data_IF_629307809673
#
_entry.id   IF_629307809673
#
_cell.length_a   1.000
_cell.length_b   1.000
_cell.length_c   1.000
_cell.angle_alpha   90.00
_cell.angle_beta   90.00
_cell.angle_gamma   90.00
#
_symmetry.space_group_name_H-M   'P 1'
#
loop_
_entity.id
_entity.type
_entity.pdbx_description
1 polymer ?
#
# COMPACT_ATOMS: atom_id res chain seq x y z
N UNK A 1 25.81 38.70 -13.31
CA UNK A 1 25.73 37.34 -12.41
C UNK A 1 26.01 36.31 -12.86
N UNK A 2 26.55 35.27 -12.40
CA UNK A 2 26.98 33.76 -13.48
C UNK A 2 25.76 33.05 -12.69
N UNK A 3 25.46 32.40 -14.10
CA UNK A 3 24.31 31.38 -14.30
C UNK A 3 24.80 30.51 -13.68
N UNK A 4 25.97 29.80 -13.32
CA UNK A 4 26.46 28.94 -12.05
C UNK A 4 26.25 29.10 -10.97
N UNK A 5 25.83 30.43 -10.59
CA UNK A 5 25.84 30.58 -9.09
C UNK A 5 24.44 30.73 -8.90
N UNK A 6 23.00 30.73 -10.02
CA UNK A 6 21.95 30.51 -10.11
C UNK A 6 21.63 28.98 -9.55
N UNK A 7 22.38 28.39 -10.80
CA UNK A 7 22.15 26.70 -10.67
C UNK A 7 22.69 26.11 -9.58
N UNK A 8 23.71 26.42 -8.88
CA UNK A 8 24.17 26.38 -7.76
C UNK A 8 23.14 26.30 -6.49
N UNK A 9 22.87 27.66 -6.70
CA UNK A 9 21.22 27.72 -5.07
C UNK A 9 20.34 26.99 -5.87
N UNK A 10 19.78 26.63 -7.02
CA UNK A 10 18.49 26.08 -7.26
C UNK A 10 18.76 24.48 -6.72
N UNK A 11 19.57 23.90 -7.27
CA UNK A 11 20.29 22.72 -6.59
C UNK A 11 20.64 22.32 -5.53
N UNK A 12 20.38 23.69 -4.61
CA UNK A 12 20.71 23.22 -3.04
C UNK A 12 19.50 23.61 -2.17
N UNK A 13 18.32 24.52 -2.95
CA UNK A 13 16.77 24.30 -2.56
C UNK A 13 16.03 22.72 -2.74
N UNK A 14 16.33 22.49 -4.00
CA UNK A 14 15.79 21.26 -4.28
C UNK A 14 16.00 19.92 -3.34
N UNK A 15 17.94 19.90 -2.67
CA UNK A 15 18.08 18.67 -2.27
C UNK A 15 17.76 19.19 -0.45
N UNK A 16 17.37 20.44 0.05
CA UNK A 16 16.96 20.84 1.30
C UNK A 16 15.09 20.43 1.13
N UNK A 17 14.36 20.11 0.34
CA UNK A 17 13.48 20.15 -0.07
C UNK A 17 13.21 18.46 -0.53
N UNK A 18 14.01 17.92 -0.86
CA UNK A 18 14.17 16.72 -0.55
C UNK A 18 14.16 16.00 0.96
N UNK A 19 15.20 16.37 1.19
CA UNK A 19 15.27 16.00 2.70
C UNK A 19 14.37 16.42 3.74
N UNK A 20 13.72 17.15 3.27
CA UNK A 20 12.87 17.55 4.92
C UNK A 20 11.41 16.40 4.41
N UNK A 21 11.20 16.18 3.01
CA UNK A 21 10.17 15.82 2.73
C UNK A 21 10.58 13.82 3.10
N UNK A 22 11.49 13.71 3.26
CA UNK A 22 12.09 12.09 3.30
C UNK A 22 12.19 12.20 4.94
N UNK A 23 12.23 13.52 5.73
CA UNK A 23 12.12 13.52 7.27
C UNK A 23 10.61 13.15 8.18
N UNK A 24 9.73 13.95 7.06
CA UNK A 24 8.44 14.31 7.62
C UNK A 24 7.79 12.55 6.80
N UNK A 25 8.07 12.02 6.19
CA UNK A 25 7.70 10.76 5.71
C UNK A 25 7.84 9.88 7.11
N UNK A 26 9.97 9.91 7.55
CA UNK A 26 10.05 9.48 8.51
C UNK A 26 9.15 9.75 10.06
N UNK A 27 8.97 10.93 10.12
CA UNK A 27 7.71 10.96 11.61
C UNK A 27 6.71 10.62 11.54
N UNK A 28 5.99 10.51 10.00
CA UNK A 28 4.59 9.63 10.03
C UNK A 28 4.40 8.63 9.92
N UNK A 29 5.72 7.88 9.31
CA UNK A 29 6.08 6.33 9.96
C UNK A 29 5.95 6.19 11.37
N UNK A 30 6.60 6.47 11.53
CA UNK A 30 6.63 6.44 13.68
C UNK A 30 5.36 6.55 13.98
N UNK A 31 4.25 7.70 13.55
CA UNK A 31 2.83 7.80 14.31
C UNK A 31 2.22 6.62 14.01
N UNK A 32 2.38 6.04 12.38
CA UNK A 32 1.35 4.98 12.09
C UNK A 32 1.86 3.81 12.78
N UNK A 33 3.58 3.26 12.91
CA UNK A 33 3.79 2.43 13.66
C UNK A 33 3.31 2.47 15.12
N UNK A 34 3.18 3.50 15.59
CA UNK A 34 2.76 3.33 17.36
C UNK A 34 1.15 3.25 16.93
N UNK A 35 0.20 3.51 16.20
CA UNK A 35 -0.87 3.45 15.92
C UNK A 35 -1.27 1.47 16.16
N UNK A 36 -0.72 0.98 15.17
CA UNK A 36 -0.21 -0.22 14.75
C UNK A 36 -0.35 -1.02 15.67
N UNK A 37 1.02 -0.86 16.84
CA UNK A 37 1.34 -1.86 17.51
C UNK A 37 0.38 -1.35 19.11
N UNK A 38 -0.41 -0.47 18.75
CA UNK A 38 -1.16 -0.02 20.20
C UNK A 38 -2.39 -0.90 19.66
N UNK A 39 -3.02 -1.24 18.23
CA UNK A 39 -4.06 -1.57 17.59
C UNK A 39 -3.91 -3.22 17.93
N UNK A 40 -2.76 -3.69 17.81
CA UNK A 40 -2.19 -5.03 17.73
C UNK A 40 -2.59 -5.33 19.82
N UNK A 41 -2.24 -4.34 20.26
CA UNK A 41 -2.03 -4.93 21.84
C UNK A 41 -3.72 -4.70 22.27
N UNK A 42 -4.65 -4.68 21.48
CA UNK A 42 -5.76 -4.35 21.72
C UNK A 42 -5.98 -3.16 22.41
N UNK A 43 -5.32 -1.90 22.93
CA UNK A 43 -5.90 -0.51 22.84
C UNK A 43 -6.72 0.11 22.76
N UNK A 44 -7.75 0.98 23.54
CA UNK A 44 -8.83 1.39 22.51
C UNK A 44 -8.66 2.59 22.00
N UNK A 45 -8.84 3.04 20.91
CA UNK A 45 -8.97 4.04 20.33
C UNK A 45 -8.69 5.14 21.16
N UNK A 46 -9.83 5.80 21.81
CA UNK A 46 -8.93 6.47 23.04
C UNK A 46 -7.95 6.77 23.41
N UNK A 47 -7.61 5.63 23.97
CA UNK A 47 -6.53 5.38 24.49
C UNK A 47 -5.38 5.98 23.50
N UNK A 48 -5.00 5.35 22.60
CA UNK A 48 -4.19 5.49 20.97
C UNK A 48 -4.38 7.23 20.99
N UNK A 49 -5.21 7.69 21.04
CA UNK A 49 -5.48 9.36 20.73
C UNK A 49 -4.89 10.02 22.24
N UNK A 50 -5.05 9.59 23.18
CA UNK A 50 -4.04 9.97 24.23
C UNK A 50 -2.32 10.11 24.26
N UNK A 51 -2.41 8.33 23.93
CA UNK A 51 -0.84 8.32 23.52
C UNK A 51 -0.38 9.64 22.69
N UNK A 52 -0.99 9.58 21.33
CA UNK A 52 -0.83 10.47 20.17
C UNK A 52 -0.47 11.92 20.95
N UNK A 53 -1.19 12.00 21.56
CA UNK A 53 -1.25 13.40 22.46
C UNK A 53 -0.13 13.56 23.07
N UNK A 54 0.01 12.71 24.24
CA UNK A 54 0.88 13.02 25.49
C UNK A 54 2.48 12.86 25.32
N UNK A 55 2.76 11.63 24.28
CA UNK A 55 4.11 11.43 23.71
C UNK A 55 4.63 11.80 22.09
N UNK A 56 3.83 12.09 21.43
CA UNK A 56 4.20 12.40 20.13
C UNK A 56 3.93 14.08 19.92
N UNK A 57 2.83 14.24 21.33
CA UNK A 57 2.71 15.64 21.13
C UNK A 57 1.36 16.40 20.14
N UNK A 58 1.22 15.59 19.54
CA UNK A 58 -0.18 16.28 18.36
C UNK A 58 -1.19 16.71 19.03
N UNK A 59 -1.60 17.69 18.13
CA UNK A 59 -2.95 18.15 18.68
C UNK A 59 -4.19 16.99 18.15
N UNK A 60 -5.52 17.38 19.14
CA UNK A 60 -6.49 16.04 19.40
C UNK A 60 -6.61 15.65 17.84
N UNK A 61 -6.63 17.27 16.80
CA UNK A 61 -7.24 17.00 15.16
C UNK A 61 -6.34 16.24 14.28
N UNK A 62 -4.94 16.43 14.33
CA UNK A 62 -3.91 16.21 14.19
C UNK A 62 -3.85 14.10 14.05
N UNK A 63 -3.97 14.38 15.42
CA UNK A 63 -3.98 12.86 16.28
C UNK A 63 -5.35 11.47 15.37
N UNK A 64 -6.30 12.43 15.33
CA UNK A 64 -7.68 11.98 14.68
C UNK A 64 -7.08 11.53 13.00
N UNK A 65 -7.12 12.52 12.42
CA UNK A 65 -6.31 12.67 11.07
C UNK A 65 -5.48 11.33 10.76
N UNK A 66 -4.21 11.26 11.77
CA UNK A 66 -3.56 9.89 11.76
C UNK A 66 -4.36 8.43 11.73
N UNK A 67 -5.53 8.51 12.88
CA UNK A 67 -6.07 7.15 13.28
C UNK A 67 -6.81 6.74 12.06
N UNK A 68 -7.72 7.93 11.23
CA UNK A 68 -8.65 7.76 10.26
C UNK A 68 -7.44 7.36 8.90
N UNK A 69 -6.67 7.55 8.44
CA UNK A 69 -5.75 7.14 7.40
C UNK A 69 -5.33 6.00 7.80
N UNK A 70 -4.70 5.54 8.89
CA UNK A 70 -4.25 4.32 9.30
C UNK A 70 -5.72 3.36 8.72
N UNK A 71 -6.29 3.80 9.57
CA UNK A 71 -7.98 2.89 9.72
C UNK A 71 -8.46 2.36 7.64
N UNK A 72 -8.10 3.77 7.09
CA UNK A 72 -8.42 3.84 5.74
C UNK A 72 -7.77 2.97 4.93
N UNK A 73 -6.31 2.93 5.61
CA UNK A 73 -4.87 2.52 4.91
C UNK A 73 -5.08 0.49 4.94
N UNK A 74 -5.77 0.37 6.03
CA UNK A 74 -5.82 -0.98 6.59
C UNK A 74 -6.74 -1.83 5.37
N UNK A 75 -8.25 -1.24 5.56
CA UNK A 75 -9.07 -1.21 4.66
C UNK A 75 -8.95 -1.45 2.83
N UNK A 76 -7.75 -0.77 2.40
CA UNK A 76 -7.97 -0.82 1.52
C UNK A 76 -6.71 -1.71 1.08
N UNK A 77 -5.76 -2.43 2.02
CA UNK A 77 -4.97 -3.64 2.44
C UNK A 77 -5.88 -4.76 2.48
N UNK A 78 -6.58 -4.90 3.25
CA UNK A 78 -8.08 -5.97 3.12
C UNK A 78 -8.52 -6.03 1.79
N UNK A 79 -9.04 -5.15 1.70
CA UNK A 79 -9.46 -5.22 -0.48
C UNK A 79 -8.86 -5.46 -1.02
N UNK A 80 -7.80 -5.10 -1.06
CA UNK A 80 -6.52 -5.55 -2.21
C UNK A 80 -6.38 -6.99 -1.99
N UNK A 81 -5.92 -7.63 -0.45
CA UNK A 81 -6.04 -8.99 -0.02
C UNK A 81 -7.16 -9.69 -0.96
N UNK A 82 -8.36 -9.40 -0.46
CA UNK A 82 -9.63 -10.39 -0.61
C UNK A 82 -9.48 -10.15 -2.20
N UNK A 83 -9.24 -9.09 -3.12
CA UNK A 83 -8.92 -9.15 -4.14
C UNK A 83 -8.07 -10.19 -5.38
N UNK A 84 -6.89 -10.15 -4.72
CA UNK A 84 -6.01 -11.25 -4.66
C UNK A 84 -6.32 -12.62 -4.36
N UNK A 85 -7.17 -13.00 -3.67
CA UNK A 85 -7.74 -13.85 -3.18
C UNK A 85 -8.58 -14.65 -4.07
N UNK A 86 -9.25 -13.86 -4.41
CA UNK A 86 -10.94 -13.98 -5.38
C UNK A 86 -9.96 -14.77 -7.08
N UNK A 87 -8.81 -13.67 -7.20
CA UNK A 87 -8.59 -13.69 -8.90
C UNK A 87 -7.48 -15.25 -8.66
N UNK A 88 -6.28 -15.39 -7.39
CA UNK A 88 -6.17 -16.43 -7.65
C UNK A 88 -6.43 -17.84 -7.19
N UNK A 89 -7.81 -17.91 -6.56
CA UNK A 89 -8.91 -18.82 -6.72
C UNK A 89 -9.39 -19.04 -8.05
N UNK A 90 -9.80 -18.47 -8.66
CA UNK A 90 -10.27 -18.48 -10.21
C UNK A 90 -9.29 -18.97 -10.88
N UNK A 91 -8.30 -18.64 -11.32
CA UNK A 91 -6.70 -19.05 -11.76
C UNK A 91 -6.99 -20.78 -11.44
N UNK A 92 -6.87 -21.07 -10.57
CA UNK A 92 -6.54 -21.88 -9.80
C UNK A 92 -7.55 -23.34 -9.95
N UNK A 93 -9.50 -22.40 -9.97
CA UNK A 93 -9.75 -23.80 -10.15
C UNK A 93 -10.31 -23.87 -11.49
N UNK A 94 -10.15 -22.83 -12.26
CA UNK A 94 -10.13 -23.25 -14.06
C UNK A 94 -8.55 -23.78 -14.73
N UNK A 95 -7.61 -23.66 -13.88
CA UNK A 95 -6.14 -24.34 -14.21
C UNK A 95 -6.54 -25.90 -14.04
N UNK A 96 -7.50 -26.03 -12.72
CA UNK A 96 -7.91 -27.69 -12.27
C UNK A 96 -8.39 -28.38 -13.60
N UNK A 97 -9.35 -27.95 -14.01
CA UNK A 97 -10.07 -28.45 -15.33
C UNK A 97 -9.55 -28.23 -16.87
N UNK A 98 -7.76 -27.71 -16.57
CA UNK A 98 -7.09 -27.55 -17.96
C UNK A 98 -7.90 -26.55 -18.79
N UNK A 99 -8.44 -26.02 -18.19
CA UNK A 99 -9.12 -24.32 -19.27
C UNK A 99 -7.67 -23.52 -19.78
N UNK A 100 -7.89 -22.98 -20.94
CA UNK A 100 -7.25 -22.36 -21.96
C UNK A 100 -6.58 -20.97 -21.18
N UNK A 101 -5.50 -20.16 -21.02
CA UNK A 101 -5.34 -19.12 -20.67
C UNK A 101 -6.10 -18.07 -21.34
N UNK A 102 -6.63 -18.07 -22.40
CA UNK A 102 -7.33 -17.47 -23.17
C UNK A 102 -8.70 -17.45 -22.21
N UNK A 103 -9.37 -18.08 -21.90
CA UNK A 103 -10.37 -18.80 -21.07
C UNK A 103 -10.69 -18.23 -19.87
N UNK A 104 -9.52 -18.11 -19.32
CA UNK A 104 -8.71 -17.95 -17.58
C UNK A 104 -8.92 -16.29 -18.02
N UNK A 105 -8.47 -15.35 -18.85
CA UNK A 105 -7.92 -14.10 -18.84
C UNK A 105 -9.71 -13.65 -19.50
N UNK A 106 -10.65 -14.07 -20.19
CA UNK A 106 -11.70 -13.79 -20.53
C UNK A 106 -12.40 -13.74 -19.26
N UNK A 107 -12.35 -14.91 -18.57
CA UNK A 107 -13.19 -15.19 -16.78
C UNK A 107 -12.58 -13.58 -15.64
N UNK A 108 -11.46 -13.68 -15.80
CA UNK A 108 -11.02 -12.68 -14.83
C UNK A 108 -11.85 -11.00 -15.42
N UNK A 109 -11.43 -11.10 -16.58
CA UNK A 109 -12.24 -10.02 -17.35
C UNK A 109 -13.84 -9.44 -17.19
N UNK A 110 -14.44 -10.69 -16.97
CA UNK A 110 -16.01 -10.34 -16.65
C UNK A 110 -16.16 -10.50 -15.29
N UNK A 111 -15.72 -10.97 -14.30
CA UNK A 111 -15.96 -10.71 -12.74
C UNK A 111 -15.23 -9.33 -11.87
N UNK A 112 -14.19 -9.45 -12.55
CA UNK A 112 -13.18 -7.65 -12.32
C UNK A 112 -13.81 -6.37 -13.18
N UNK A 113 -14.64 -6.88 -13.81
CA UNK A 113 -14.92 -5.79 -15.22
C UNK A 113 -13.52 -4.98 -15.53
N UNK A 114 -12.63 -5.89 -15.65
CA UNK A 114 -11.27 -5.02 -16.53
C UNK A 114 -11.08 -5.51 -17.77
N UNK A 115 -10.37 -4.20 -17.98
CA UNK A 115 -10.31 -4.17 -20.02
C UNK A 115 -9.33 -5.73 -19.94
N UNK A 116 -9.05 -5.80 -21.24
CA UNK A 116 -8.10 -6.99 -21.68
C UNK A 116 -6.53 -6.86 -21.21
N UNK A 117 -6.45 -5.48 -20.91
CA UNK A 117 -5.19 -5.45 -21.15
C UNK A 117 -4.95 -5.63 -19.62
N UNK A 118 -5.90 -5.31 -18.33
CA UNK A 118 -5.55 -5.22 -17.34
C UNK A 118 -5.64 -6.58 -16.66
N UNK A 119 -6.83 -7.73 -17.45
CA UNK A 119 -6.86 -8.87 -17.00
C UNK A 119 -5.55 -9.68 -17.37
N UNK A 120 -5.31 -9.63 -18.44
CA UNK A 120 -4.00 -9.83 -19.15
C UNK A 120 -2.72 -9.56 -17.85
N UNK A 121 -2.66 -8.20 -17.84
CA UNK A 121 -1.29 -7.98 -16.69
C UNK A 121 -1.84 -9.03 -15.46
N UNK A 122 -3.09 -8.66 -14.65
CA UNK A 122 -3.46 -9.43 -13.11
C UNK A 122 -2.99 -10.75 -13.43
N UNK A 123 -3.54 -11.54 -14.48
CA UNK A 123 -3.29 -13.04 -14.85
C UNK A 123 -1.89 -13.69 -14.67
N UNK A 124 -0.95 -12.34 -15.69
CA UNK A 124 0.33 -12.39 -15.38
C UNK A 124 1.45 -12.42 -14.53
N UNK A 125 0.60 -11.61 -13.29
CA UNK A 125 1.09 -11.30 -12.35
C UNK A 125 0.56 -12.22 -11.32
N UNK A 126 -0.12 -12.95 -11.07
CA UNK A 126 -0.57 -13.70 -10.45
C UNK A 126 0.38 -14.82 -10.84
N UNK A 127 0.22 -15.34 -12.06
CA UNK A 127 1.22 -16.74 -12.41
C UNK A 127 2.73 -16.37 -12.13
N UNK A 128 2.72 -15.32 -12.63
CA UNK A 128 4.76 -14.77 -12.10
C UNK A 128 5.08 -14.71 -10.36
N UNK A 129 3.46 -14.40 -9.65
CA UNK A 129 3.94 -14.62 -8.25
C UNK A 129 4.11 -16.24 -8.06
N UNK A 130 3.23 -17.07 -8.14
CA UNK A 130 2.88 -18.73 -8.41
C UNK A 130 4.48 -18.79 -8.86
N UNK A 131 4.79 -18.58 -9.30
CA UNK A 131 6.08 -19.41 -10.32
C UNK A 131 7.56 -18.89 -9.02
N UNK A 132 7.53 -18.00 -8.07
CA UNK A 132 8.69 -17.55 -7.28
C UNK A 132 7.97 -18.52 -5.82
N UNK A 133 6.54 -19.13 -5.48
CA UNK A 133 6.11 -20.20 -4.33
C UNK A 133 6.76 -21.61 -4.42
N UNK A 134 6.78 -21.77 -6.19
CA UNK A 134 6.80 -23.25 -6.08
C UNK A 134 8.48 -23.55 -6.14
N UNK A 135 9.18 -22.73 -6.01
CA UNK A 135 10.94 -23.39 -6.56
C UNK A 135 11.31 -23.11 -5.55
N UNK A 136 10.90 -23.44 -4.35
CA UNK A 136 11.28 -23.97 -2.85
C UNK A 136 10.57 -24.72 -1.99
N UNK A 137 10.93 -25.53 -2.89
CA UNK A 137 10.52 -27.15 -1.67
C UNK A 137 11.56 -28.28 -2.60
#
# INVERSE_FOLDING_TARGET
>A
MDDSLKNGMQMGAEIMTLEMRYREKREEGKIYGIISACRECNISEERILKILQEKEGLSEESAIVYLEEAEETIKRMNEYTAFMDKLCKIISDLKKINASDDTIIVKIQDEFHFTNDDAKFYYEYAMKKKGLYWKTR
#
